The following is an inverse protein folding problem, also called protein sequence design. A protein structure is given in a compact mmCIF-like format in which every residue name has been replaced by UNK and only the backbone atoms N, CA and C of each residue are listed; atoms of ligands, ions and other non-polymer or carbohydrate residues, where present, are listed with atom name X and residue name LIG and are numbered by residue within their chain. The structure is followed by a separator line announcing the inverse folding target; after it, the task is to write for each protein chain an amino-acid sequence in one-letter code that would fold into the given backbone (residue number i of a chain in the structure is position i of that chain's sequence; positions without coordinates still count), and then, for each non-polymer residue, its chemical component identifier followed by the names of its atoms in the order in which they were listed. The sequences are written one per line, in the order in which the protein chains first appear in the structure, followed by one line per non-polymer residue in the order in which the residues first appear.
data_IF_598598054165
#
_entry.id   IF_598598054165
#
_cell.length_a   1.000
_cell.length_b   1.000
_cell.length_c   1.000
_cell.angle_alpha   90.00
_cell.angle_beta   90.00
_cell.angle_gamma   90.00
#
_symmetry.space_group_name_H-M   'P 1'
#
loop_
_entity.id
_entity.type
_entity.pdbx_description
1 polymer ?
#
# COMPACT_ATOMS: atom_id res chain seq x y z
N UNK A 1 -2.43 -25.69 0.61
CA UNK A 1 -2.96 -26.60 1.92
C UNK A 1 -2.31 -28.21 1.59
N UNK A 2 -2.49 -28.78 0.16
CA UNK A 2 -1.97 -30.43 -0.08
C UNK A 2 -0.33 -30.74 0.16
N UNK A 3 0.08 -29.12 1.10
CA UNK A 3 1.36 -29.69 1.47
C UNK A 3 1.80 -30.20 3.18
N UNK A 4 0.72 -29.49 3.80
CA UNK A 4 0.50 -29.63 5.29
C UNK A 4 0.90 -30.86 5.69
N UNK A 5 1.21 -31.40 6.52
CA UNK A 5 1.08 -33.05 6.83
C UNK A 5 -0.20 -32.79 7.82
N UNK A 6 -0.39 -34.10 8.13
CA UNK A 6 -1.35 -34.10 9.57
C UNK A 6 -1.21 -34.00 10.49
N UNK A 7 0.07 -33.73 10.95
CA UNK A 7 0.12 -32.72 11.89
C UNK A 7 -0.10 -31.81 12.22
N UNK A 8 0.04 -31.04 11.22
CA UNK A 8 0.05 -29.59 10.99
C UNK A 8 -1.51 -29.06 10.81
N UNK A 9 -2.56 -29.91 10.11
CA UNK A 9 -3.66 -30.16 10.02
C UNK A 9 -4.56 -30.28 11.49
N UNK A 10 -3.98 -31.22 12.23
CA UNK A 10 -4.73 -31.20 13.17
C UNK A 10 -3.93 -30.11 14.39
N UNK A 11 -2.69 -29.61 14.40
CA UNK A 11 -2.59 -28.83 15.19
C UNK A 11 -3.34 -27.08 14.69
N UNK A 12 -3.63 -27.12 13.57
CA UNK A 12 -4.19 -25.49 13.03
C UNK A 12 -6.22 -25.73 13.75
N UNK A 13 -6.23 -27.29 13.56
CA UNK A 13 -7.89 -27.57 13.52
C UNK A 13 -8.20 -26.97 15.22
N UNK A 14 -6.92 -28.03 16.03
CA UNK A 14 -6.71 -27.89 17.54
C UNK A 14 -6.73 -26.23 18.07
N UNK A 15 -5.82 -25.23 17.29
CA UNK A 15 -6.15 -23.60 17.71
C UNK A 15 -7.81 -22.96 17.62
N UNK A 16 -8.03 -24.02 16.59
CA UNK A 16 -9.53 -23.54 16.56
C UNK A 16 -10.35 -23.78 17.37
N UNK A 17 -10.27 -25.19 18.16
CA UNK A 17 -11.20 -25.49 18.70
C UNK A 17 -12.30 -26.70 18.37
N UNK A 18 -11.37 -27.24 16.99
CA UNK A 18 -12.04 -28.26 15.80
C UNK A 18 -11.68 -29.57 16.62
N UNK A 19 -12.61 -30.33 16.04
CA UNK A 19 -12.59 -31.77 16.09
C UNK A 19 -11.28 -32.12 15.39
N UNK A 20 -10.64 -33.05 16.03
CA UNK A 20 -9.10 -33.32 14.99
C UNK A 20 -9.24 -34.83 15.15
N UNK A 21 -10.39 -35.92 14.58
CA UNK A 21 -10.49 -37.72 14.23
C UNK A 21 -10.77 -37.57 12.88
N UNK A 22 -9.98 -38.20 12.51
CA UNK A 22 -10.53 -38.58 11.23
C UNK A 22 -9.46 -39.28 10.30
N UNK A 23 -9.84 -38.88 9.37
CA UNK A 23 -8.77 -39.20 7.60
C UNK A 23 -8.33 -37.45 7.43
N UNK A 24 -7.00 -37.36 6.89
CA UNK A 24 -6.45 -36.55 5.76
C UNK A 24 -7.60 -35.65 5.11
N UNK A 25 -8.13 -36.32 4.47
CA UNK A 25 -8.74 -35.72 3.66
C UNK A 25 -9.90 -34.82 4.35
N UNK A 26 -10.96 -35.28 5.40
CA UNK A 26 -11.37 -34.63 6.41
C UNK A 26 -11.19 -33.62 6.87
N UNK A 27 -9.88 -33.98 7.50
CA UNK A 27 -9.46 -32.31 8.71
C UNK A 27 -8.86 -31.13 7.58
N UNK A 28 -8.52 -31.54 6.04
CA UNK A 28 -8.57 -30.41 5.38
C UNK A 28 -9.69 -30.19 4.60
N UNK A 29 -10.79 -30.67 4.72
CA UNK A 29 -12.37 -30.15 4.37
C UNK A 29 -12.46 -29.37 5.63
N UNK A 30 -12.27 -29.94 6.69
CA UNK A 30 -13.40 -29.32 7.98
C UNK A 30 -12.22 -27.45 8.07
N UNK A 31 -10.62 -27.89 7.79
CA UNK A 31 -9.78 -26.48 8.15
C UNK A 31 -9.80 -25.46 6.67
N UNK A 32 -10.59 -26.20 5.69
CA UNK A 32 -10.51 -25.30 4.54
C UNK A 32 -12.57 -24.48 4.60
N UNK A 33 -13.42 -24.81 5.12
CA UNK A 33 -14.58 -24.31 5.19
C UNK A 33 -14.54 -23.43 6.25
N UNK A 34 -13.41 -23.42 7.61
CA UNK A 34 -13.72 -22.51 8.36
C UNK A 34 -12.20 -21.38 8.31
N UNK A 35 -11.34 -21.58 7.30
CA UNK A 35 -10.68 -20.26 6.70
C UNK A 35 -11.17 -19.57 5.64
N UNK A 36 -12.32 -20.30 4.88
CA UNK A 36 -12.67 -19.74 4.38
C UNK A 36 -14.14 -18.82 4.72
N UNK A 37 -14.68 -19.51 5.93
CA UNK A 37 -15.76 -18.97 6.83
C UNK A 37 -14.88 -17.69 7.67
N UNK A 38 -13.85 -17.52 7.66
CA UNK A 38 -12.75 -16.41 8.37
C UNK A 38 -12.29 -15.19 7.49
N UNK A 39 -12.33 -15.52 6.49
CA UNK A 39 -12.26 -14.69 4.83
C UNK A 39 -10.84 -14.51 4.59
N UNK A 40 -9.91 -15.46 5.49
CA UNK A 40 -8.27 -15.86 4.88
C UNK A 40 -8.58 -16.83 3.64
N UNK A 41 -8.06 -16.66 3.07
CA UNK A 41 -7.33 -17.39 1.45
C UNK A 41 -6.73 -18.32 1.83
N UNK A 42 -7.40 -19.81 1.48
CA UNK A 42 -6.62 -21.00 1.59
C UNK A 42 -4.93 -21.06 0.97
N UNK A 43 -5.11 -19.92 0.01
CA UNK A 43 -3.75 -20.31 -0.75
C UNK A 43 -2.61 -19.43 -0.64
N UNK A 44 -3.25 -18.96 0.13
CA UNK A 44 -2.03 -17.47 1.07
C UNK A 44 -0.87 -18.28 2.19
N UNK A 45 0.57 -18.62 1.48
CA UNK A 45 1.29 -19.21 2.59
C UNK A 45 1.66 -18.16 3.27
N UNK A 46 1.21 -17.93 4.82
CA UNK A 46 1.13 -16.80 5.91
C UNK A 46 2.55 -17.93 6.23
N UNK A 47 3.56 -17.23 5.81
CA UNK A 47 5.09 -17.47 6.82
C UNK A 47 4.92 -16.03 7.91
N UNK A 48 3.78 -16.46 8.75
CA UNK A 48 3.89 -15.47 9.77
C UNK A 48 3.66 -15.82 11.15
N UNK A 49 4.90 -16.08 11.98
CA UNK A 49 5.29 -16.74 13.16
C UNK A 49 5.18 -15.33 13.94
N UNK A 50 3.88 -15.08 14.03
CA UNK A 50 3.75 -13.69 14.63
C UNK A 50 2.79 -14.30 15.93
N UNK A 51 3.59 -15.30 16.39
CA UNK A 51 2.94 -15.38 18.06
C UNK A 51 4.15 -14.68 19.11
N UNK A 52 4.64 -13.94 18.58
CA UNK A 52 5.18 -12.75 19.79
C UNK A 52 4.63 -12.11 20.31
N UNK A 53 3.83 -12.58 21.65
CA UNK A 53 2.89 -12.06 22.22
C UNK A 53 3.95 -11.89 23.11
N UNK A 54 4.05 -10.18 23.35
CA UNK A 54 4.92 -9.42 24.16
C UNK A 54 4.79 -10.21 25.59
N UNK A 55 5.34 -11.25 25.81
CA UNK A 55 5.20 -11.48 27.52
C UNK A 55 6.28 -10.72 28.51
N UNK A 56 5.25 -9.97 29.21
CA UNK A 56 6.20 -9.11 30.06
C UNK A 56 7.32 -10.11 31.49
N UNK A 57 7.19 -11.27 31.27
CA UNK A 57 7.57 -11.67 32.38
C UNK A 57 9.44 -12.31 32.09
N UNK A 58 9.48 -12.36 30.47
CA UNK A 58 10.69 -12.79 29.96
C UNK A 58 12.06 -11.91 29.96
N UNK A 59 11.92 -11.08 30.89
CA UNK A 59 13.10 -10.34 31.27
C UNK A 59 14.13 -10.55 32.68
N UNK A 60 13.56 -11.65 32.82
CA UNK A 60 14.57 -12.23 33.93
C UNK A 60 15.37 -13.49 34.01
N UNK A 61 16.49 -13.25 33.85
CA UNK A 61 18.16 -13.78 34.07
C UNK A 61 18.09 -15.12 34.79
N UNK A 62 17.46 -16.05 34.14
CA UNK A 62 17.38 -17.71 35.15
C UNK A 62 18.92 -17.99 34.73
N UNK A 63 19.92 -17.27 35.76
CA UNK A 63 21.32 -18.19 35.72
C UNK A 63 20.79 -19.40 36.93
N UNK A 64 19.99 -20.33 36.30
CA UNK A 64 20.19 -22.10 36.71
C UNK A 64 21.56 -22.55 36.67
N UNK A 65 22.05 -23.18 37.55
CA UNK A 65 23.50 -23.14 37.73
C UNK A 65 23.72 -24.80 37.59
N UNK A 66 23.87 -25.10 36.23
CA UNK A 66 24.05 -26.64 35.91
C UNK A 66 25.36 -26.43 35.79
N UNK A 67 26.70 -26.73 36.46
CA UNK A 67 28.44 -26.97 36.16
C UNK A 67 28.51 -28.03 35.50
N UNK A 68 28.73 -28.04 33.96
CA UNK A 68 28.92 -29.29 33.02
C UNK A 68 30.40 -28.41 32.86
N UNK A 69 31.60 -29.30 33.01
CA UNK A 69 32.59 -28.70 33.05
C UNK A 69 33.17 -28.74 31.45
N UNK A 70 33.45 -27.47 30.94
CA UNK A 70 34.52 -27.31 30.02
C UNK A 70 35.89 -26.97 30.25
N UNK A 71 36.83 -28.14 30.10
CA UNK A 71 38.22 -28.00 30.04
C UNK A 71 38.09 -26.79 28.37
N UNK A 72 38.78 -25.76 28.39
CA UNK A 72 39.32 -25.21 26.85
C UNK A 72 38.63 -23.99 26.99
N UNK A 73 39.37 -22.68 27.24
CA UNK A 73 39.47 -21.51 26.79
C UNK A 73 39.85 -20.23 27.49
N UNK A 74 41.24 -20.72 27.68
CA UNK A 74 42.29 -19.52 28.10
C UNK A 74 42.76 -18.30 26.77
N UNK A 75 41.19 -17.79 26.86
CA UNK A 75 42.32 -15.96 26.20
C UNK A 75 40.86 -15.28 26.81
N UNK A 76 41.03 -14.42 28.11
CA UNK A 76 40.13 -13.18 28.01
C UNK A 76 38.71 -13.50 28.72
N UNK A 77 38.84 -13.74 30.17
CA UNK A 77 37.70 -13.29 30.97
C UNK A 77 37.62 -11.91 31.76
N UNK A 78 38.83 -11.16 31.34
CA UNK A 78 38.78 -10.08 32.74
C UNK A 78 38.58 -8.65 32.32
N UNK A 79 37.62 -8.72 30.74
CA UNK A 79 36.95 -7.19 30.10
C UNK A 79 35.38 -7.48 29.90
N UNK A 80 34.63 -8.45 30.51
CA UNK A 80 33.60 -9.34 30.22
C UNK A 80 32.52 -7.95 29.97
N UNK A 81 32.43 -6.99 31.05
CA UNK A 81 31.41 -5.90 30.89
C UNK A 81 31.63 -5.19 29.66
N UNK A 82 33.01 -4.56 29.99
CA UNK A 82 33.08 -3.65 28.42
C UNK A 82 33.38 -3.91 27.59
N UNK A 83 33.37 -4.94 26.92
CA UNK A 83 33.40 -5.41 25.37
C UNK A 83 31.85 -5.87 25.13
N UNK A 84 30.85 -6.20 26.38
CA UNK A 84 29.62 -5.99 26.14
C UNK A 84 28.86 -4.76 26.00
N UNK A 85 29.37 -3.56 26.66
CA UNK A 85 28.46 -2.85 26.23
C UNK A 85 29.31 -1.79 25.13
N UNK A 86 30.45 -2.38 24.75
CA UNK A 86 30.84 -1.95 23.34
C UNK A 86 30.04 -2.63 22.33
N UNK A 87 29.68 -4.13 22.35
CA UNK A 87 29.17 -4.73 21.32
C UNK A 87 27.69 -3.68 21.11
N UNK A 88 27.08 -3.78 22.24
CA UNK A 88 25.40 -3.28 21.92
C UNK A 88 25.40 -1.85 21.70
N UNK A 89 26.52 -0.85 22.56
CA UNK A 89 27.01 0.16 21.78
C UNK A 89 27.06 0.17 20.51
N UNK A 90 27.46 -0.43 19.94
CA UNK A 90 28.22 -0.44 18.52
C UNK A 90 26.95 -1.12 18.06
N UNK A 91 26.39 -1.75 18.32
CA UNK A 91 24.60 -2.22 17.24
C UNK A 91 23.90 -0.73 17.49
N UNK A 92 23.66 -0.32 19.02
CA UNK A 92 22.79 0.62 18.79
C UNK A 92 22.94 1.53 17.96
N UNK A 93 24.56 2.05 17.53
CA UNK A 93 24.67 2.59 17.02
C UNK A 93 24.59 2.29 15.38
N UNK A 94 24.24 1.09 14.88
CA UNK A 94 24.42 0.66 13.72
C UNK A 94 23.21 0.53 13.34
N UNK A 95 21.88 0.56 14.71
CA UNK A 95 20.82 0.32 14.26
C UNK A 95 20.40 2.45 14.70
N UNK A 96 21.11 3.22 15.03
CA UNK A 96 20.26 4.61 14.11
C UNK A 96 21.04 5.44 13.22
N UNK A 97 21.77 4.78 12.53
CA UNK A 97 22.54 4.63 11.27
C UNK A 97 21.83 4.71 10.34
N UNK A 98 21.18 3.08 10.40
CA UNK A 98 20.19 2.61 9.97
C UNK A 98 19.12 3.51 9.68
N UNK A 99 18.52 3.90 10.89
CA UNK A 99 17.37 4.61 10.96
C UNK A 99 17.52 6.10 10.47
N UNK A 100 18.22 6.88 10.55
CA UNK A 100 19.02 7.79 9.67
C UNK A 100 18.81 7.90 8.19
N UNK A 101 19.67 6.45 7.22
CA UNK A 101 19.46 6.26 6.38
C UNK A 101 17.91 5.99 6.16
N UNK A 102 17.14 5.37 6.56
CA UNK A 102 15.79 5.24 6.18
C UNK A 102 14.69 6.48 5.90
N UNK A 103 15.12 7.45 7.17
CA UNK A 103 14.50 8.61 7.57
C UNK A 103 15.04 9.37 5.86
N UNK A 104 16.69 9.67 5.68
CA UNK A 104 16.84 10.52 4.25
C UNK A 104 15.75 10.22 3.30
N UNK A 105 15.66 8.48 3.31
CA UNK A 105 15.17 7.77 2.11
C UNK A 105 13.82 8.31 1.98
N UNK A 106 13.02 8.72 2.74
CA UNK A 106 11.25 8.17 3.40
C UNK A 106 11.38 10.32 2.51
N UNK A 107 12.26 10.80 3.14
CA UNK A 107 12.47 12.70 2.64
C UNK A 107 12.46 12.92 1.17
N UNK A 108 13.65 11.95 0.65
CA UNK A 108 14.05 12.09 -0.74
C UNK A 108 12.95 11.60 -1.38
N UNK A 109 11.88 10.66 -1.35
CA UNK A 109 11.23 9.60 -1.72
C UNK A 109 10.18 10.82 -1.68
N UNK A 110 9.68 11.52 -1.24
CA UNK A 110 8.64 12.98 -1.02
C UNK A 110 9.08 13.31 -1.95
N UNK A 111 10.44 14.37 -1.47
CA UNK A 111 10.79 15.00 -2.62
C UNK A 111 10.26 14.84 -4.38
N UNK A 112 10.92 13.66 -4.74
CA UNK A 112 10.67 12.69 -6.25
C UNK A 112 9.22 12.76 -6.53
N UNK A 113 8.24 12.34 -5.64
CA UNK A 113 6.56 12.47 -5.73
C UNK A 113 6.35 14.09 -6.21
N UNK A 114 7.09 14.71 -5.18
CA UNK A 114 6.34 16.45 -5.68
C UNK A 114 6.80 17.19 -7.17
N UNK A 115 8.33 16.69 -7.24
CA UNK A 115 9.31 16.82 -8.73
C UNK A 115 8.15 16.15 -9.83
N UNK A 116 7.83 15.21 -9.86
CA UNK A 116 7.39 14.36 -10.38
C UNK A 116 5.67 14.74 -11.43
N UNK A 117 5.16 15.33 -10.03
CA UNK A 117 4.09 15.75 -10.18
C UNK A 117 3.79 17.57 -10.44
N UNK A 118 5.02 17.87 -10.36
CA UNK A 118 5.28 19.59 -11.18
C UNK A 118 5.77 19.12 -12.32
N UNK A 119 6.39 18.37 -12.74
CA UNK A 119 6.95 17.74 -14.18
C UNK A 119 5.48 17.53 -15.14
N UNK A 120 4.58 16.85 -14.56
CA UNK A 120 3.76 15.98 -15.08
C UNK A 120 2.57 17.31 -15.19
N UNK A 121 2.57 18.19 -14.40
CA UNK A 121 1.76 19.91 -14.48
C UNK A 121 2.34 20.79 -15.64
N UNK A 122 3.97 20.84 -15.84
CA UNK A 122 4.65 21.38 -16.93
C UNK A 122 4.10 21.34 -17.88
N UNK A 123 4.63 19.78 -18.36
CA UNK A 123 4.22 19.02 -19.53
C UNK A 123 2.54 19.52 -20.31
N UNK A 124 1.43 19.51 -19.27
CA UNK A 124 0.47 19.79 -19.87
C UNK A 124 0.03 20.67 -20.19
N UNK A 125 0.61 21.97 -19.28
CA UNK A 125 0.60 23.23 -19.74
C UNK A 125 1.18 23.60 -21.02
N UNK A 126 2.65 22.86 -21.26
CA UNK A 126 3.06 22.75 -22.52
C UNK A 126 2.52 22.83 -23.82
N UNK A 127 1.71 21.34 -23.20
CA UNK A 127 0.90 20.68 -24.54
C UNK A 127 -0.84 22.05 -24.61
N UNK A 128 -0.68 22.51 -23.71
CA UNK A 128 -2.15 23.54 -24.05
C UNK A 128 -1.71 24.82 -24.38
N UNK A 129 -0.28 25.11 -24.05
CA UNK A 129 0.28 26.91 -24.77
C UNK A 129 0.90 25.90 -26.44
N UNK A 130 1.30 24.82 -26.60
CA UNK A 130 1.31 24.26 -27.86
C UNK A 130 0.04 24.33 -29.24
N UNK A 131 -0.94 23.54 -28.17
CA UNK A 131 -2.45 23.55 -29.41
C UNK A 131 -2.82 24.99 -28.75
N UNK A 132 -2.82 26.15 -28.29
CA UNK A 132 -2.99 27.51 -28.27
C UNK A 132 -2.27 28.09 -29.31
N UNK A 133 -1.03 28.08 -29.24
CA UNK A 133 -0.13 28.50 -30.45
C UNK A 133 -0.76 28.17 -32.09
N UNK A 134 -1.13 26.84 -32.26
CA UNK A 134 -1.35 26.09 -33.31
C UNK A 134 -2.69 26.83 -33.74
N UNK A 135 -4.05 27.02 -32.73
CA UNK A 135 -5.24 27.33 -32.82
C UNK A 135 -5.10 28.98 -33.49
N UNK A 136 -4.05 29.66 -32.49
CA UNK A 136 -3.78 31.38 -32.81
C UNK A 136 -3.31 31.42 -34.46
N UNK A 137 -2.49 30.38 -34.59
CA UNK A 137 -2.23 30.48 -36.44
C UNK A 137 -3.08 30.47 -37.45
N UNK A 138 -4.23 29.37 -36.81
CA UNK A 138 -5.14 29.12 -37.75
C UNK A 138 -5.94 29.98 -37.68
N UNK A 139 -6.14 30.40 -36.85
CA UNK A 139 -7.25 31.58 -36.48
C UNK A 139 -6.74 33.07 -37.78
N UNK A 140 -5.87 32.74 -37.51
CA UNK A 140 -5.02 33.95 -38.63
C UNK A 140 -5.07 33.81 -40.26
N UNK A 141 -4.87 32.71 -40.02
CA UNK A 141 -4.90 32.35 -41.63
C UNK A 141 -6.84 32.30 -42.37
N UNK A 142 -7.28 32.01 -41.21
CA UNK A 142 -8.82 31.78 -41.53
C UNK A 142 -9.33 33.53 -41.33
N UNK A 143 -8.98 34.12 -41.04
CA UNK A 143 -9.07 35.43 -41.16
C UNK A 143 -8.66 36.13 -41.95
N UNK A 144 -7.70 35.66 -43.08
CA UNK A 144 -6.96 36.50 -44.05
C UNK A 144 -7.71 35.74 -45.29
N UNK A 145 -8.16 34.60 -45.08
CA UNK A 145 -8.65 33.90 -46.41
C UNK A 145 -10.38 34.02 -46.18
N UNK A 146 -10.70 34.65 -45.10
CA UNK A 146 -12.57 35.68 -45.27
C UNK A 146 -12.47 36.89 -45.75
N UNK A 147 -11.23 37.30 -45.66
CA UNK A 147 -11.24 38.79 -46.20
C UNK A 147 -10.75 38.51 -47.69
N UNK A 148 -10.49 37.37 -48.28
CA UNK A 148 -10.49 36.92 -49.85
C UNK A 148 -11.31 36.26 -50.25
N UNK A 149 -12.53 36.06 -49.83
CA UNK A 149 -14.08 35.91 -50.40
C UNK A 149 -14.23 36.77 -51.49
N UNK A 150 -13.79 36.68 -52.86
CA UNK A 150 -14.50 36.69 -54.15
C UNK A 150 -15.87 36.68 -53.53
N UNK A 151 -16.76 37.78 -54.69
CA UNK A 151 -17.76 37.60 -54.48
C UNK A 151 -18.28 37.00 -55.72
N UNK A 152 -18.30 35.65 -54.94
CA UNK A 152 -19.28 34.31 -55.80
C UNK A 152 -20.33 34.51 -55.77
N UNK A 153 -21.94 34.95 -56.44
CA UNK A 153 -23.00 35.26 -56.11
C UNK A 153 -23.87 33.89 -55.48
N UNK A 154 -24.64 34.66 -54.99
CA UNK A 154 -25.94 33.63 -54.47
C UNK A 154 -26.21 32.66 -55.21
N UNK A 155 -25.39 31.50 -54.78
CA UNK A 155 -26.33 30.46 -55.95
C UNK A 155 -27.58 30.19 -54.61
N UNK A 156 -28.75 29.97 -54.77
CA UNK A 156 -29.62 29.44 -54.60
C UNK A 156 -29.35 28.21 -53.93
N UNK A 157 -29.87 27.88 -52.52
CA UNK A 157 -29.81 26.26 -52.69
C UNK A 157 -31.20 25.28 -53.37
N UNK A 158 -31.02 25.09 -54.42
CA UNK A 158 -32.45 24.21 -54.72
C UNK A 158 -32.05 22.76 -54.46
N UNK A 159 -33.11 22.06 -53.46
CA UNK A 159 -33.41 20.57 -53.24
C UNK A 159 -33.82 20.15 -54.46
N UNK A 160 -32.84 20.01 -55.50
CA UNK A 160 -32.90 18.63 -56.65
C UNK A 160 -32.23 17.21 -55.77
N UNK A 161 -33.55 16.77 -55.42
CA UNK A 161 -33.29 15.44 -54.93
C UNK A 161 -32.30 14.54 -55.82
N UNK A 162 -31.39 13.81 -54.92
CA UNK A 162 -30.27 12.96 -56.17
C UNK A 162 -30.09 11.88 -54.63
N UNK A 163 -30.90 10.79 -55.20
CA UNK A 163 -30.24 9.56 -54.71
C UNK A 163 -28.93 8.90 -54.62
N UNK A 164 -28.58 9.65 -53.09
CA UNK A 164 -26.70 8.72 -53.45
C UNK A 164 -27.53 7.87 -52.02
N UNK A 165 -27.31 6.53 -53.03
CA UNK A 165 -27.35 5.51 -51.99
C UNK A 165 -25.93 5.77 -50.96
N UNK A 166 -26.42 5.76 -49.10
CA UNK A 166 -25.51 5.99 -48.14
C UNK A 166 -24.96 4.82 -48.51
N UNK A 167 -24.07 4.70 -49.10
CA UNK A 167 -22.71 3.37 -48.85
C UNK A 167 -21.94 4.80 -47.78
N UNK A 168 -22.54 4.35 -46.48
CA UNK A 168 -22.56 4.90 -45.17
C UNK A 168 -20.53 4.15 -45.10
N UNK A 169 -19.92 4.94 -44.85
CA UNK A 169 -18.28 5.15 -44.35
C UNK A 169 -18.67 4.23 -42.92
N UNK A 170 -18.84 2.82 -43.16
CA UNK A 170 -18.83 2.65 -41.84
C UNK A 170 -17.39 1.91 -41.02
N UNK A 171 -16.36 2.76 -40.48
CA UNK A 171 -15.42 2.47 -40.32
C UNK A 171 -14.97 1.07 -39.36
N UNK A 172 -14.89 0.09 -40.26
CA UNK A 172 -13.98 -1.11 -40.21
C UNK A 172 -13.24 -1.00 -38.85
N UNK A 173 -13.35 -1.15 -37.73
CA UNK A 173 -11.79 -1.15 -36.43
C UNK A 173 -11.74 -2.42 -36.74
N UNK A 174 -11.48 -3.18 -37.49
CA UNK A 174 -10.11 -4.57 -37.73
C UNK A 174 -9.30 -4.50 -36.71
N UNK A 175 -9.87 -4.25 -35.21
CA UNK A 175 -8.77 -4.25 -34.13
C UNK A 175 -8.86 -6.20 -33.56
N UNK A 176 -8.19 -7.16 -34.52
CA UNK A 176 -7.48 -8.01 -33.89
C UNK A 176 -6.47 -7.46 -32.79
N UNK A 177 -6.70 -8.04 -31.72
CA UNK A 177 -5.67 -8.39 -30.32
C UNK A 177 -4.03 -8.64 -30.96
N UNK A 178 -3.81 -7.36 -29.97
CA UNK A 178 -2.41 -8.01 -29.24
C UNK A 178 -2.21 -7.75 -28.08
N UNK A 179 -2.38 -8.56 -27.02
CA UNK A 179 -1.84 -8.82 -25.21
C UNK A 179 -1.20 -7.88 -25.00
N UNK A 180 -1.21 -6.36 -24.09
CA UNK A 180 -0.66 -6.38 -22.85
C UNK A 180 -0.92 -5.51 -21.99
N UNK A 181 -1.51 -6.51 -20.67
CA UNK A 181 -0.99 -5.76 -19.64
C UNK A 181 -1.03 -4.01 -19.21
N UNK A 182 -2.15 -4.33 -17.85
CA UNK A 182 -1.76 -3.18 -16.82
C UNK A 182 -2.47 -2.22 -16.64
N UNK A 183 -4.07 -2.74 -16.43
CA UNK A 183 -5.56 -1.78 -15.92
C UNK A 183 -4.42 -0.96 -14.32
N UNK A 184 -4.91 0.29 -14.44
CA UNK A 184 -4.68 1.16 -12.73
C UNK A 184 -6.06 0.53 -12.50
N UNK A 185 -6.11 -0.22 -11.18
CA UNK A 185 -7.36 -0.67 -10.53
C UNK A 185 -7.56 0.69 -9.95
N UNK A 186 -9.05 1.00 -10.01
CA UNK A 186 -9.69 2.31 -9.49
C UNK A 186 -10.06 2.09 -8.27
N UNK A 187 -9.36 2.26 -7.11
CA UNK A 187 -9.27 2.35 -6.23
C UNK A 187 -10.28 3.45 -5.31
N UNK A 188 -11.35 2.91 -5.77
CA UNK A 188 -12.51 4.14 -4.95
C UNK A 188 -12.16 4.55 -3.47
N UNK A 189 -11.57 5.80 -3.40
CA UNK A 189 -11.15 6.53 -2.13
C UNK A 189 -12.64 6.64 -1.65
N UNK A 190 -12.40 5.89 -0.28
CA UNK A 190 -13.24 6.24 0.74
C UNK A 190 -12.94 7.70 1.70
N UNK A 191 -12.90 8.60 1.23
CA UNK A 191 -13.30 10.00 1.94
C UNK A 191 -13.37 9.28 3.32
N UNK A 192 -12.53 9.45 4.07
CA UNK A 192 -13.22 9.08 5.64
C UNK A 192 -12.89 10.66 6.22
N UNK A 193 -14.52 10.86 6.58
CA UNK A 193 -14.57 12.19 7.42
C UNK A 193 -13.96 12.23 8.67
N UNK A 194 -12.69 13.05 8.25
CA UNK A 194 -12.22 13.23 9.91
C UNK A 194 -12.97 14.34 10.36
N UNK A 195 -13.98 14.22 11.50
CA UNK A 195 -14.31 15.51 12.16
C UNK A 195 -14.70 14.72 13.24
N UNK A 196 -14.32 15.56 14.42
CA UNK A 196 -14.86 15.64 15.72
C UNK A 196 -14.49 14.16 16.78
N UNK A 197 -13.18 13.95 17.26
CA UNK A 197 -13.00 13.46 18.87
C UNK A 197 -13.82 14.60 19.52
N UNK A 198 -14.35 14.95 20.82
CA UNK A 198 -15.02 15.18 21.55
C UNK A 198 -13.71 15.69 22.60
N UNK A 199 -13.69 16.55 23.62
CA UNK A 199 -12.62 16.54 24.46
C UNK A 199 -12.52 15.72 25.45
N UNK A 200 -11.21 15.28 26.15
CA UNK A 200 -11.72 14.48 27.83
C UNK A 200 -12.13 15.46 28.70
N UNK A 201 -12.94 15.39 28.91
CA UNK A 201 -13.71 16.03 30.26
C UNK A 201 -13.28 15.72 31.30
N UNK A 202 -13.46 16.70 32.43
CA UNK A 202 -12.45 17.07 33.25
C UNK A 202 -12.23 15.67 34.36
N UNK A 203 -11.18 15.89 35.06
CA UNK A 203 -11.04 15.14 36.28
C UNK A 203 -11.72 15.25 37.28
N UNK A 204 -12.40 14.21 38.18
CA UNK A 204 -13.39 14.29 38.90
C UNK A 204 -12.76 15.03 40.22
N UNK A 205 -13.75 15.96 40.26
CA UNK A 205 -13.05 17.65 41.78
C UNK A 205 -13.63 16.26 42.98
N UNK A 206 -12.81 16.00 43.56
CA UNK A 206 -12.44 15.96 44.81
C UNK A 206 -13.22 16.58 45.83
N UNK A 207 -14.49 16.24 46.60
CA UNK A 207 -14.81 17.47 47.58
C UNK A 207 -13.89 17.50 49.07
N UNK A 208 -13.50 18.68 48.95
CA UNK A 208 -12.67 19.17 50.03
C UNK A 208 -13.02 18.18 52.00
N UNK A 209 -12.17 17.77 52.60
CA UNK A 209 -11.78 17.34 53.64
C UNK A 209 -13.09 18.56 54.82
N UNK A 210 -14.48 17.89 54.84
CA UNK A 210 -15.15 18.88 56.20
C UNK A 210 -14.31 18.80 57.10
N UNK A 211 -13.90 20.19 57.34
CA UNK A 211 -13.45 20.31 58.99
C UNK A 211 -14.07 20.30 59.66
N UNK A 212 -14.29 18.94 60.57
CA UNK A 212 -14.74 18.67 61.92
C UNK A 212 -13.51 19.55 62.74
N UNK A 213 -14.18 20.90 63.21
CA UNK A 213 -13.64 21.42 64.74
C UNK A 213 -13.92 20.91 65.64
N UNK A 214 -13.57 21.26 66.90
CA UNK A 214 -13.85 20.50 67.75
C UNK A 214 -14.94 20.34 68.83
#
# INVERSE_FOLDING_TARGET
MDKLTVVDLKAELGKRGLDTRGTRASLMDRLRIVMESEGVDPNVSFSGNDEQAIRPEDSVSQTSRHCSRSVGSLRSFSSSVRVTRAMEAARKAGLLAKAEILKKSQEKEQEELRFRQEKEQLLVQSEIEESRAREEVLAKVDSEVGRSRISFGRISPHPSNLNIDADIFQPRFDVHQELNTSQPSVVSRHLVNLSRTPLPSAPPTVPPPSMLHP
#
